data_IF_109686955747
#
_entry.id   IF_109686955747
#
_cell.length_a   1.000
_cell.length_b   1.000
_cell.length_c   1.000
_cell.angle_alpha   90.00
_cell.angle_beta   90.00
_cell.angle_gamma   90.00
#
_symmetry.space_group_name_H-M   'P 1'
#
loop_
_entity.id
_entity.type
_entity.pdbx_description
1 polymer ?
#
# COMPACT_ATOMS: atom_id res chain seq x y z
N UNK A 1 11.02 0.88 13.37
CA UNK A 1 10.54 1.24 12.86
C UNK A 1 8.53 0.61 12.34
N UNK A 2 8.00 1.13 12.72
CA UNK A 2 6.47 0.93 12.58
C UNK A 2 5.68 0.98 11.01
N UNK A 3 5.09 -0.15 10.90
CA UNK A 3 3.86 -0.13 9.58
C UNK A 3 2.38 -0.25 10.31
N UNK A 4 1.45 0.66 10.17
CA UNK A 4 0.38 0.54 10.12
C UNK A 4 -0.71 0.78 9.32
N UNK A 5 -1.31 -0.11 8.67
CA UNK A 5 -2.19 0.17 7.68
C UNK A 5 -3.62 0.41 7.60
N UNK A 6 -4.21 1.74 8.01
CA UNK A 6 -5.14 2.29 8.64
C UNK A 6 -6.54 2.16 8.06
N UNK A 7 -6.25 1.73 6.70
CA UNK A 7 -7.84 1.13 5.57
C UNK A 7 -6.61 0.62 4.45
N UNK A 8 -7.70 -0.33 3.63
CA UNK A 8 -7.21 -1.17 2.60
C UNK A 8 -8.46 -1.78 1.87
N UNK A 9 -8.46 -1.14 0.44
CA UNK A 9 -9.58 -2.01 -0.16
C UNK A 9 -9.95 -0.45 -1.15
N UNK A 10 -11.24 -0.95 -1.91
CA UNK A 10 -11.50 -0.03 -3.15
C UNK A 10 -12.56 1.14 -2.47
N UNK A 11 -12.83 1.13 -1.09
CA UNK A 11 -12.97 2.06 -0.32
C UNK A 11 -12.38 3.16 0.25
N UNK A 12 -11.24 3.06 -0.10
CA UNK A 12 -10.24 4.18 0.57
C UNK A 12 -9.29 3.05 1.30
N UNK A 13 -7.55 3.44 1.21
CA UNK A 13 -6.36 2.78 0.91
C UNK A 13 -5.75 4.18 1.88
N UNK A 14 -5.18 3.86 3.40
CA UNK A 14 -4.35 4.91 3.73
C UNK A 14 -3.65 3.70 4.76
N UNK A 15 -1.83 4.05 4.67
CA UNK A 15 -1.01 3.72 5.59
C UNK A 15 0.03 4.19 6.11
N UNK A 16 0.17 4.45 7.27
CA UNK A 16 1.28 4.92 8.11
C UNK A 16 2.19 4.48 8.02
N UNK A 17 3.80 4.96 7.89
CA UNK A 17 5.00 4.12 8.29
C UNK A 17 5.63 5.29 8.81
N UNK A 18 6.19 5.01 10.12
CA UNK A 18 6.57 5.70 11.60
C UNK A 18 7.87 5.11 11.72
N UNK A 19 8.68 6.27 11.84
CA UNK A 19 10.40 5.38 12.34
C UNK A 19 10.85 6.92 13.68
N UNK A 20 10.75 6.68 14.52
CA UNK A 20 11.64 7.73 15.93
C UNK A 20 10.04 8.82 16.10
N UNK A 21 8.94 8.28 16.06
CA UNK A 21 7.73 9.53 16.04
C UNK A 21 7.83 10.62 15.57
N UNK A 22 8.34 10.01 14.16
CA UNK A 22 8.00 10.89 12.63
C UNK A 22 7.15 9.88 10.94
N UNK A 23 6.70 10.41 11.02
CA UNK A 23 5.97 9.68 10.43
C UNK A 23 5.47 9.96 8.82
N UNK A 24 5.12 9.04 7.73
CA UNK A 24 4.52 9.59 6.55
C UNK A 24 3.60 8.62 6.21
N UNK A 25 2.78 9.60 5.60
CA UNK A 25 1.34 8.44 5.49
C UNK A 25 1.29 8.09 3.65
N UNK A 26 1.38 6.69 3.37
CA UNK A 26 1.16 6.54 2.22
C UNK A 26 -0.46 6.07 2.16
N UNK A 27 -0.72 7.18 0.88
CA UNK A 27 -1.71 7.49 0.41
C UNK A 27 -2.90 8.00 1.31
N UNK A 28 -3.94 8.79 1.10
CA UNK A 28 -5.14 9.34 2.05
C UNK A 28 -6.39 9.24 1.46
N UNK A 29 -7.15 8.07 1.25
CA UNK A 29 -8.34 7.22 0.57
C UNK A 29 -9.13 7.42 1.41
N UNK A 30 -9.17 7.29 2.51
CA UNK A 30 -10.43 7.97 3.79
C UNK A 30 -10.19 9.42 3.79
N UNK A 31 -11.44 9.84 4.59
CA UNK A 31 -11.53 11.75 5.36
C UNK A 31 -10.40 11.54 5.79
N UNK A 32 -9.73 12.92 5.74
CA UNK A 32 -8.75 13.50 6.91
C UNK A 32 -9.06 13.09 8.29
N UNK A 33 -10.80 13.50 8.95
CA UNK A 33 -11.06 12.91 10.27
C UNK A 33 -11.04 11.49 9.94
N UNK A 34 -11.61 10.57 9.75
CA UNK A 34 -11.05 9.59 9.82
C UNK A 34 -9.94 8.99 9.62
N UNK A 35 -9.06 9.23 9.03
CA UNK A 35 -7.34 9.22 8.74
C UNK A 35 -6.83 9.34 10.40
N UNK A 36 -7.31 10.69 10.69
CA UNK A 36 -6.28 10.70 12.16
C UNK A 36 -6.92 10.26 13.45
N UNK A 37 -8.49 10.16 12.87
CA UNK A 37 -8.61 8.78 14.25
C UNK A 37 -8.70 7.96 14.44
N UNK A 38 -8.04 6.99 13.25
CA UNK A 38 -7.51 5.93 12.97
C UNK A 38 -6.01 5.45 13.42
N UNK A 39 -5.14 6.38 13.27
CA UNK A 39 -3.61 7.09 13.26
C UNK A 39 -4.04 6.93 15.35
N UNK A 40 -4.82 7.41 15.88
CA UNK A 40 -4.76 7.93 17.65
C UNK A 40 -5.29 6.48 17.81
N UNK A 41 -6.66 5.72 17.51
CA UNK A 41 -6.77 4.08 17.64
C UNK A 41 -5.68 2.86 17.51
N UNK A 42 -5.18 3.06 16.63
CA UNK A 42 -3.32 3.02 16.44
C UNK A 42 -2.33 2.95 17.36
N UNK A 43 -2.53 3.76 18.07
CA UNK A 43 -1.77 4.47 19.15
C UNK A 43 -0.79 5.19 18.53
N UNK A 44 -0.90 5.84 17.59
CA UNK A 44 0.37 6.79 16.94
C UNK A 44 -0.04 7.90 16.59
N UNK A 45 -0.79 8.47 17.65
CA UNK A 45 -1.18 9.90 17.37
C UNK A 45 -0.64 10.41 18.07
N UNK A 46 0.74 10.42 18.63
CA UNK A 46 2.03 11.18 19.00
C UNK A 46 3.07 11.65 17.90
N UNK A 47 3.15 10.45 16.93
CA UNK A 47 4.04 10.47 15.49
C UNK A 47 3.38 12.01 14.82
N UNK A 48 4.72 12.64 14.38
CA UNK A 48 4.60 13.77 13.88
C UNK A 48 4.49 13.43 12.23
N UNK A 49 3.28 13.74 11.17
CA UNK A 49 2.97 12.81 10.21
C UNK A 49 4.17 14.42 9.40
N UNK A 50 5.14 14.14 8.52
CA UNK A 50 5.43 15.45 7.58
C UNK A 50 5.73 15.38 6.33
N UNK A 51 4.81 14.13 5.52
CA UNK A 51 4.52 14.04 4.03
C UNK A 51 3.33 13.13 3.79
N UNK A 52 2.81 13.20 2.69
CA UNK A 52 1.54 12.17 2.24
C UNK A 52 2.44 12.24 1.12
N UNK A 53 2.58 10.50 0.73
CA UNK A 53 3.02 9.84 -0.48
C UNK A 53 1.91 9.63 -1.38
N UNK A 54 1.86 9.70 -2.39
CA UNK A 54 0.41 9.05 -3.66
C UNK A 54 1.25 8.57 -4.46
N UNK A 55 0.43 6.82 -4.31
CA UNK A 55 0.72 5.37 -4.98
C UNK A 55 0.46 6.02 -6.33
N UNK A 56 -1.09 6.73 -6.82
CA UNK A 56 -1.38 7.12 -7.93
C UNK A 56 -3.37 8.31 -7.87
N UNK A 57 -3.63 8.40 -8.68
CA UNK A 57 -4.86 9.33 -8.56
C UNK A 57 -5.77 8.73 -8.27
N UNK A 58 -6.10 7.56 -8.11
CA UNK A 58 -7.92 6.95 -7.64
C UNK A 58 -8.08 7.12 -6.72
N UNK A 59 -9.45 7.34 -6.66
CA UNK A 59 -10.26 8.61 -5.75
C UNK A 59 -9.86 7.76 -4.09
N UNK A 60 -10.31 6.62 -4.44
CA UNK A 60 -9.86 5.78 -3.19
C UNK A 60 -8.18 5.96 -2.17
N UNK A 61 -7.49 6.80 -3.26
CA UNK A 61 -6.19 6.65 -2.83
C UNK A 61 -6.17 8.18 -1.96
N UNK A 62 -6.73 8.82 -3.10
CA UNK A 62 -6.17 10.62 -2.89
C UNK A 62 -7.24 11.22 -1.91
N UNK A 63 -8.59 11.08 -1.69
CA UNK A 63 -9.75 11.61 -1.71
C UNK A 63 -9.60 12.28 0.03
N UNK A 64 -8.68 12.15 0.16
CA UNK A 64 -8.66 12.78 1.79
C UNK A 64 -7.33 13.97 1.93
N UNK A 65 -6.79 13.69 0.99
CA UNK A 65 -5.11 14.02 0.83
C UNK A 65 -4.88 15.35 0.84
N UNK A 66 -6.04 16.41 0.03
CA UNK A 66 -6.10 17.53 0.18
C UNK A 66 -6.61 18.26 1.58
N UNK A 67 -7.39 17.98 2.11
CA UNK A 67 -7.87 18.24 3.79
C UNK A 67 -6.82 18.13 4.57
N UNK A 68 -6.36 16.97 4.40
CA UNK A 68 -4.89 16.27 5.80
C UNK A 68 -4.31 17.24 5.53
N UNK A 69 -3.43 17.49 4.24
CA UNK A 69 -2.59 18.29 3.92
C UNK A 69 -2.45 19.66 4.03
N UNK A 70 -3.50 20.58 4.20
CA UNK A 70 -3.83 21.65 3.95
C UNK A 70 -4.10 21.45 5.86
N UNK A 71 -4.41 20.74 6.77
CA UNK A 71 -5.07 20.97 7.94
C UNK A 71 -3.35 20.39 8.59
N UNK A 72 -2.60 19.70 8.39
CA UNK A 72 -1.24 19.77 8.99
C UNK A 72 0.17 20.42 9.02
N UNK A 73 -0.07 21.37 7.43
CA UNK A 73 0.73 21.91 6.75
C UNK A 73 2.21 21.04 5.54
N UNK A 74 1.80 20.04 5.58
CA UNK A 74 2.48 19.13 5.26
C UNK A 74 2.59 19.16 3.60
N UNK A 75 3.74 18.68 2.79
CA UNK A 75 3.63 18.13 1.54
C UNK A 75 2.65 17.33 0.77
N UNK A 76 2.78 17.20 -0.23
CA UNK A 76 1.72 16.05 -0.95
C UNK A 76 3.28 15.57 -2.09
N UNK A 77 3.39 14.19 -1.87
CA UNK A 77 4.35 13.62 -2.99
C UNK A 77 3.72 12.98 -3.95
N UNK A 78 3.90 12.61 -5.39
CA UNK A 78 3.48 12.09 -5.89
C UNK A 78 4.44 11.93 -7.90
N UNK A 79 4.27 11.00 -8.48
CA UNK A 79 4.77 10.75 -10.00
C UNK A 79 3.85 12.35 -10.37
N UNK A 80 4.64 12.70 -11.58
CA UNK A 80 4.09 13.63 -12.20
C UNK A 80 2.96 13.86 -13.14
N UNK A 81 3.04 12.65 -13.67
CA UNK A 81 1.37 11.74 -14.18
C UNK A 81 0.30 11.88 -12.79
N UNK A 82 0.81 11.12 -11.70
CA UNK A 82 -0.19 11.50 -10.54
C UNK A 82 -0.70 12.52 -10.06
N UNK A 83 0.29 13.98 -9.61
CA UNK A 83 -0.01 14.71 -9.67
C UNK A 83 -0.73 15.61 -10.71
N UNK A 84 -0.63 15.41 -11.70
CA UNK A 84 -1.32 15.98 -12.66
C UNK A 84 -2.82 15.45 -13.09
N UNK A 85 -2.92 14.05 -12.97
CA UNK A 85 -4.49 13.57 -12.98
C UNK A 85 -5.07 13.54 -11.83
N UNK A 86 -4.59 14.08 -10.54
CA UNK A 86 -5.22 14.45 -8.91
C UNK A 86 -5.36 15.89 -8.70
N UNK A 87 -5.09 16.90 -9.71
CA UNK A 87 -5.15 18.17 -9.81
C UNK A 87 -6.33 18.62 -9.52
N UNK A 88 -7.45 18.29 -9.60
CA UNK A 88 -8.35 18.55 -9.07
C UNK A 88 -9.09 18.18 -7.96
N UNK A 89 -8.68 16.78 -7.14
CA UNK A 89 -8.07 16.55 -5.95
C UNK A 89 -7.27 17.11 -5.24
N UNK A 90 -6.58 17.60 -5.79
CA UNK A 90 -5.46 18.53 -4.92
C UNK A 90 -5.29 19.63 -4.92
N UNK A 91 -6.37 20.47 -5.55
CA UNK A 91 -6.85 22.25 -5.71
C UNK A 91 -6.26 22.72 -4.00
N UNK A 92 -5.57 23.89 -4.13
CA UNK A 92 -4.78 24.38 -3.27
C UNK A 92 -4.04 23.91 -2.04
N UNK A 93 -3.39 22.60 -2.21
CA UNK A 93 -2.27 22.21 -1.31
C UNK A 93 -1.40 23.35 -1.67
N UNK A 94 -0.69 23.63 -0.78
CA UNK A 94 0.45 24.49 -0.72
C UNK A 94 1.72 24.45 -1.50
N UNK A 95 1.96 22.57 -1.52
CA UNK A 95 3.53 21.49 -1.74
C UNK A 95 3.25 20.59 -2.34
N UNK A 96 2.82 20.92 -3.35
CA UNK A 96 2.85 19.40 -4.73
C UNK A 96 4.12 19.55 -4.91
N UNK A 97 5.02 17.88 -4.84
CA UNK A 97 6.92 17.44 -4.68
C UNK A 97 6.42 16.61 -5.61
N UNK A 98 6.73 16.84 -6.55
CA UNK A 98 6.87 15.91 -8.02
C UNK A 98 7.88 15.04 -7.33
N UNK A 99 7.95 13.51 -7.86
CA UNK A 99 8.70 12.52 -8.39
C UNK A 99 8.83 11.69 -8.84
N UNK A 100 10.01 11.79 -9.28
CA UNK A 100 10.61 10.21 -10.27
C UNK A 100 10.33 9.01 -9.79
N UNK A 101 10.19 7.89 -10.86
CA UNK A 101 10.03 6.72 -10.41
C UNK A 101 11.57 6.12 -10.24
N UNK A 102 12.13 5.30 -9.05
CA UNK A 102 12.95 5.11 -8.40
C UNK A 102 13.76 6.25 -8.04
N UNK A 103 13.43 7.78 -7.38
CA UNK A 103 13.47 8.79 -7.01
C UNK A 103 14.01 7.85 -5.31
N UNK A 104 14.65 8.32 -4.71
CA UNK A 104 14.92 8.10 -3.21
C UNK A 104 15.20 9.52 -2.39
N UNK A 105 14.23 9.59 -1.52
CA UNK A 105 13.85 10.86 -0.35
C UNK A 105 14.16 10.56 1.11
N UNK A 106 14.59 11.83 1.27
CA UNK A 106 15.01 11.72 2.82
C UNK A 106 14.18 12.63 3.63
N UNK A 107 13.01 11.42 4.32
CA UNK A 107 11.66 12.28 5.10
C UNK A 107 11.36 11.94 6.15
N UNK A 108 11.07 11.54 6.98
CA UNK A 108 10.91 11.33 8.73
C UNK A 108 11.80 10.51 9.65
N UNK A 109 13.04 11.01 8.68
CA UNK A 109 14.71 10.18 9.68
C UNK A 109 14.70 8.76 8.43
N UNK A 110 13.77 8.39 7.39
CA UNK A 110 13.62 7.33 6.64
C UNK A 110 14.16 7.71 5.19
N UNK A 111 15.12 7.10 4.31
CA UNK A 111 14.96 6.66 3.15
C UNK A 111 13.86 5.93 2.59
N UNK A 112 12.91 6.87 1.60
CA UNK A 112 11.87 6.20 1.12
C UNK A 112 12.52 6.10 -0.68
N UNK A 113 12.25 5.16 -1.29
CA UNK A 113 12.21 4.76 -2.80
C UNK A 113 11.25 4.01 -3.52
N UNK A 114 10.51 4.84 -4.26
CA UNK A 114 9.49 4.65 -5.14
C UNK A 114 9.98 3.29 -6.18
N UNK A 115 9.28 3.08 -6.68
CA UNK A 115 9.22 1.49 -7.84
C UNK A 115 7.60 1.62 -8.27
N UNK A 116 7.95 1.00 -9.82
CA UNK A 116 6.89 0.98 -10.64
C UNK A 116 5.95 0.24 -10.72
N UNK A 117 4.53 0.29 -10.35
CA UNK A 117 3.47 -0.86 -10.92
C UNK A 117 2.49 -0.74 -11.87
N UNK A 118 2.27 -1.82 -11.69
CA UNK A 118 1.75 -1.80 -13.40
C UNK A 118 -0.02 -2.02 -13.33
N UNK A 119 -0.74 -0.68 -13.51
CA UNK A 119 -2.05 -0.16 -12.74
C UNK A 119 -2.58 0.61 -14.18
N UNK A 120 -3.81 0.32 -14.22
CA UNK A 120 -4.41 1.65 -15.13
C UNK A 120 -4.62 2.89 -14.64
N UNK A 121 -3.53 3.50 -14.36
CA UNK A 121 -3.27 4.98 -13.92
C UNK A 121 -2.06 5.46 -14.44
N UNK A 122 -2.20 6.82 -14.37
CA UNK A 122 -1.55 7.84 -15.18
C UNK A 122 0.24 7.64 -15.32
N UNK A 123 0.68 7.22 -13.92
CA UNK A 123 2.05 6.71 -13.26
C UNK A 123 2.05 6.52 -11.64
N UNK A 124 1.73 4.91 -12.01
CA UNK A 124 1.69 4.27 -11.07
C UNK A 124 2.68 3.83 -10.15
N UNK A 125 3.14 3.93 -8.29
CA UNK A 125 4.17 3.60 -7.96
C UNK A 125 4.19 3.23 -6.45
N UNK A 126 4.83 2.12 -6.21
CA UNK A 126 5.02 1.49 -4.91
C UNK A 126 5.78 2.00 -4.24
N UNK A 127 6.51 2.15 -3.48
CA UNK A 127 7.27 2.30 -2.10
C UNK A 127 7.81 1.17 -1.28
N UNK A 128 9.37 2.03 -1.07
CA UNK A 128 10.02 0.69 0.17
C UNK A 128 10.42 2.26 1.19
N UNK A 129 10.34 1.94 2.12
CA UNK A 129 10.74 2.55 3.49
C UNK A 129 11.97 1.79 3.91
N UNK A 130 13.02 2.67 4.62
CA UNK A 130 14.38 2.33 5.17
C UNK A 130 14.47 2.87 6.30
N UNK A 131 14.73 2.34 7.44
CA UNK A 131 15.37 3.61 8.66
C UNK A 131 16.78 3.50 8.67
N UNK A 132 16.77 4.18 9.63
CA UNK A 132 18.29 4.31 10.24
C UNK A 132 18.99 3.22 10.60
N UNK A 133 18.50 2.54 11.19
CA UNK A 133 18.34 0.89 11.99
C UNK A 133 18.42 0.00 10.96
N UNK A 134 18.33 -0.14 9.66
CA UNK A 134 18.21 -0.97 8.47
C UNK A 134 16.45 -2.14 8.55
N UNK A 135 15.73 -1.48 9.58
CA UNK A 135 14.66 -2.16 8.78
C UNK A 135 13.89 -1.39 7.82
N UNK A 136 13.79 -2.21 6.77
CA UNK A 136 13.06 -1.93 6.04
C UNK A 136 11.64 -2.42 5.25
N UNK A 137 10.58 -1.76 4.93
CA UNK A 137 9.32 -1.70 4.49
C UNK A 137 8.74 -1.99 3.28
N UNK A 138 8.27 -3.01 2.47
CA UNK A 138 7.68 -2.63 1.17
C UNK A 138 6.40 -2.73 1.49
N UNK A 139 5.83 -1.70 0.52
CA UNK A 139 4.31 -1.35 0.01
C UNK A 139 4.35 -1.19 -1.25
N UNK A 140 3.55 -2.43 -1.72
CA UNK A 140 2.87 -2.17 -3.66
C UNK A 140 1.16 -2.82 -3.11
N UNK A 141 0.82 -1.59 -3.74
CA UNK A 141 -0.81 -2.20 -4.09
C UNK A 141 -1.07 -1.95 -5.68
N UNK A 142 -2.05 -2.17 -5.60
CA UNK A 142 -3.11 -1.54 -7.33
C UNK A 142 -2.06 -1.84 -8.68
N UNK A 143 -1.63 -3.56 -8.57
CA UNK A 143 -0.72 -3.96 -9.27
C UNK A 143 -1.82 -5.36 -10.07
N UNK A 144 -1.55 -5.49 -11.28
CA UNK A 144 -2.07 -6.68 -12.04
C UNK A 144 -1.22 -7.34 -12.10
N UNK A 145 0.19 -7.62 -11.99
CA UNK A 145 1.46 -8.57 -12.27
C UNK A 145 2.60 -7.85 -11.15
N UNK A 146 3.65 -8.79 -10.81
CA UNK A 146 5.05 -9.11 -10.29
C UNK A 146 6.04 -8.49 -11.43
N UNK A 147 6.38 -7.41 -11.39
CA UNK A 147 7.54 -7.32 -12.30
C UNK A 147 8.83 -7.58 -11.61
N UNK A 148 10.21 -7.60 -12.26
CA UNK A 148 11.34 -7.47 -11.82
C UNK A 148 11.91 -6.92 -10.29
N UNK A 149 11.35 -5.31 -11.05
CA UNK A 149 11.73 -4.12 -9.86
C UNK A 149 10.23 -4.44 -8.72
N UNK A 150 9.49 -4.56 -8.75
CA UNK A 150 8.94 -5.42 -7.74
C UNK A 150 9.07 -6.20 -6.61
N UNK A 151 9.73 -6.87 -7.62
CA UNK A 151 10.22 -8.61 -6.92
C UNK A 151 11.71 -7.85 -5.56
N UNK A 152 12.33 -7.13 -6.59
CA UNK A 152 13.13 -6.35 -6.02
C UNK A 152 13.16 -5.53 -4.82
N UNK A 153 12.04 -4.90 -4.97
CA UNK A 153 11.12 -3.83 -3.99
C UNK A 153 11.32 -4.60 -2.42
N UNK A 154 10.36 -5.75 -3.03
CA UNK A 154 9.85 -6.76 -1.73
C UNK A 154 11.08 -7.53 -1.31
N UNK A 155 11.99 -7.89 -1.97
CA UNK A 155 13.41 -8.42 -1.39
C UNK A 155 13.95 -7.73 -0.31
N UNK A 156 14.09 -8.08 1.03
CA UNK A 156 14.84 -8.09 2.17
C UNK A 156 14.11 -7.16 3.10
N UNK A 157 12.71 -7.15 2.75
CA UNK A 157 11.87 -6.74 3.52
C UNK A 157 11.52 -6.71 5.00
N UNK A 158 11.16 -6.40 6.05
CA UNK A 158 11.43 -7.13 6.90
C UNK A 158 9.38 -6.96 7.48
N UNK A 159 8.96 -6.06 7.09
CA UNK A 159 7.40 -6.15 6.40
C UNK A 159 7.07 -5.54 5.24
N UNK A 160 5.70 -6.05 4.66
CA UNK A 160 5.45 -6.46 3.35
C UNK A 160 3.96 -5.91 3.57
N UNK A 161 3.50 -5.12 2.92
CA UNK A 161 2.54 -4.89 2.56
C UNK A 161 1.92 -5.07 1.16
N UNK A 162 1.12 -5.89 0.86
CA UNK A 162 1.13 -6.55 -0.82
C UNK A 162 -0.20 -7.02 -1.17
N UNK A 163 -0.94 -6.36 -2.25
CA UNK A 163 -1.96 -6.61 -2.46
C UNK A 163 -2.09 -8.12 -2.83
N UNK A 164 -3.65 -8.36 -2.35
CA UNK A 164 -3.90 -9.75 -2.45
C UNK A 164 -6.07 -9.22 -3.08
N UNK A 165 -5.80 -9.33 -4.25
CA UNK A 165 -7.41 -8.23 -4.73
C UNK A 165 -8.62 -9.46 -4.89
N UNK A 166 -8.17 -10.35 -5.62
CA UNK A 166 -8.96 -11.70 -5.36
C UNK A 166 -8.95 -12.46 -5.73
N UNK A 167 -9.53 -13.94 -5.08
CA UNK A 167 -9.72 -15.20 -5.51
C UNK A 167 -10.48 -15.32 -6.94
N UNK A 168 -8.95 -15.88 -7.95
CA UNK A 168 -9.35 -16.08 -9.38
C UNK A 168 -10.69 -16.84 -9.40
N UNK A 169 -11.65 -18.10 -8.74
CA UNK A 169 -12.54 -18.45 -9.39
C UNK A 169 -13.56 -17.76 -8.65
N UNK A 170 -13.51 -17.12 -7.75
CA UNK A 170 -14.78 -16.05 -7.14
C UNK A 170 -14.84 -15.11 -7.99
N UNK A 171 -13.57 -14.45 -8.62
CA UNK A 171 -14.06 -13.36 -9.75
C UNK A 171 -14.24 -14.00 -11.01
N UNK A 172 -14.14 -14.88 -11.22
CA UNK A 172 -14.58 -15.97 -12.97
C UNK A 172 -16.09 -16.05 -12.17
N UNK A 173 -16.45 -16.79 -10.82
CA UNK A 173 -18.00 -17.16 -10.74
C UNK A 173 -19.42 -15.68 -10.90
N UNK A 174 -18.75 -15.09 -10.00
CA UNK A 174 -18.90 -13.68 -9.40
C UNK A 174 -19.84 -12.96 -10.58
N UNK A 175 -20.55 -11.78 -9.70
CA UNK A 175 -20.99 -11.26 -10.47
C UNK A 175 -21.36 -10.11 -11.66
N UNK A 176 -19.97 -9.60 -11.39
CA UNK A 176 -19.30 -8.58 -12.97
C UNK A 176 -19.72 -9.00 -13.47
N UNK A 177 -19.86 -8.11 -14.84
CA UNK A 177 -19.94 -8.48 -16.19
C UNK A 177 -18.28 -8.47 -16.75
N UNK A 178 -18.74 -9.31 -17.83
CA UNK A 178 -17.04 -9.67 -17.99
C UNK A 178 -16.04 -9.20 -18.73
N UNK A 179 -15.81 -7.88 -19.34
CA UNK A 179 -15.31 -6.78 -19.37
C UNK A 179 -14.57 -6.21 -17.92
N UNK A 180 -15.41 -6.17 -16.68
CA UNK A 180 -14.82 -5.80 -15.78
C UNK A 180 -13.98 -7.16 -14.92
N UNK A 181 -14.62 -8.40 -15.27
CA UNK A 181 -13.64 -9.61 -14.64
C UNK A 181 -12.12 -9.42 -15.53
N UNK A 182 -12.10 -9.39 -16.92
CA UNK A 182 -11.20 -8.91 -17.94
C UNK A 182 -10.22 -8.48 -17.14
N UNK A 183 -10.69 -6.78 -16.95
CA UNK A 183 -10.04 -5.37 -16.53
C UNK A 183 -9.31 -5.68 -15.06
N UNK A 184 -10.12 -6.31 -14.07
CA UNK A 184 -9.31 -7.02 -13.11
C UNK A 184 -8.76 -7.72 -12.99
N UNK A 185 -8.63 -8.99 -13.82
CA UNK A 185 -7.35 -9.99 -13.85
C UNK A 185 -6.11 -9.45 -15.19
N UNK A 186 -6.13 -8.31 -15.60
CA UNK A 186 -5.58 -7.96 -16.36
C UNK A 186 -3.92 -7.35 -16.04
N UNK A 187 -3.31 -7.63 -17.05
CA UNK A 187 -1.98 -6.98 -16.12
C UNK A 187 -1.44 -5.96 -15.85
N UNK A 188 -2.82 -4.55 -15.85
CA UNK A 188 -2.90 -2.98 -15.40
C UNK A 188 -4.09 -3.16 -14.76
N UNK A 189 -4.67 -4.83 -14.40
CA UNK A 189 -5.84 -4.58 -12.93
C UNK A 189 -5.52 -4.77 -11.58
N UNK A 190 -5.51 -6.02 -11.11
CA UNK A 190 -5.02 -6.21 -9.66
C UNK A 190 -4.74 -7.61 -9.79
N UNK A 191 -3.80 -7.44 -8.79
CA UNK A 191 -3.16 -9.10 -8.19
C UNK A 191 -4.00 -9.80 -7.36
N UNK A 192 -3.78 -11.30 -8.20
CA UNK A 192 -4.56 -12.30 -7.25
C UNK A 192 -4.17 -13.06 -6.40
N UNK A 193 -4.64 -13.73 -5.45
CA UNK A 193 -4.26 -14.05 -4.21
C UNK A 193 -2.92 -15.47 -4.70
N UNK A 194 -3.25 -15.72 -6.17
CA UNK A 194 -2.15 -17.04 -6.34
C UNK A 194 -0.80 -15.91 -6.79
N UNK A 195 -0.97 -14.93 -7.58
CA UNK A 195 -0.24 -14.58 -8.05
C UNK A 195 0.48 -13.65 -6.82
N UNK A 196 0.32 -12.81 -5.55
CA UNK A 196 0.53 -12.55 -4.38
C UNK A 196 1.33 -13.23 -3.52
N UNK A 197 0.97 -14.70 -3.37
CA UNK A 197 1.64 -15.90 -2.88
C UNK A 197 2.93 -16.50 -3.24
N UNK A 198 2.72 -16.46 -4.27
CA UNK A 198 3.88 -16.57 -5.52
C UNK A 198 5.18 -15.55 -5.17
N UNK A 199 4.65 -14.27 -5.65
CA UNK A 199 5.64 -13.21 -4.79
C UNK A 199 6.34 -13.19 -3.71
N UNK A 200 5.60 -13.65 -3.16
CA UNK A 200 5.88 -13.38 -1.31
C UNK A 200 6.79 -14.97 -1.05
N UNK A 201 6.55 -16.07 -1.92
CA UNK A 201 7.50 -17.39 -1.56
C UNK A 201 8.74 -17.39 -2.12
N UNK A 202 8.98 -15.94 -3.57
CA UNK A 202 9.99 -16.12 -4.24
C UNK A 202 11.04 -14.75 -3.22
N UNK A 203 10.59 -14.45 -2.74
CA UNK A 203 11.06 -13.08 -2.02
C UNK A 203 11.20 -12.56 -0.55
N UNK A 204 10.90 -14.19 0.41
CA UNK A 204 10.58 -14.78 1.72
C UNK A 204 12.35 -14.51 2.10
N UNK A 205 12.68 -14.17 3.04
CA UNK A 205 13.63 -14.17 3.27
C UNK A 205 14.02 -14.63 5.23
N UNK A 206 14.83 -14.84 5.96
CA UNK A 206 14.88 -14.92 7.38
C UNK A 206 14.24 -13.88 8.60
N UNK A 207 14.82 -12.20 7.65
CA UNK A 207 14.44 -11.48 8.53
C UNK A 207 12.94 -10.66 8.41
N UNK A 208 12.19 -11.35 7.16
CA UNK A 208 10.67 -11.43 6.87
C UNK A 208 9.85 -11.40 8.37
N UNK A 209 9.34 -10.87 8.97
CA UNK A 209 8.79 -10.72 10.36
C UNK A 209 6.99 -10.66 9.68
N UNK A 210 6.34 -9.95 8.90
CA UNK A 210 5.36 -9.59 8.95
C UNK A 210 4.82 -9.41 7.35
N UNK A 211 3.37 -9.68 7.65
CA UNK A 211 3.19 -10.24 5.40
C UNK A 211 2.05 -9.13 5.81
N UNK A 212 1.18 -8.43 5.41
CA UNK A 212 -0.08 -7.65 5.09
C UNK A 212 -0.50 -7.71 3.57
N UNK A 213 -1.45 -8.74 3.50
CA UNK A 213 -2.28 -8.67 2.05
C UNK A 213 -3.24 -7.89 2.03
N UNK A 214 -3.61 -7.28 1.47
CA UNK A 214 -3.88 -5.41 1.08
C UNK A 214 -5.09 -5.23 -0.10
N UNK A 215 -5.54 -4.81 -0.38
CA UNK A 215 -6.58 -4.13 -1.25
C UNK A 215 -7.55 -5.38 -1.76
N UNK A 216 -8.16 -5.78 -0.84
CA UNK A 216 -8.99 -7.49 -0.58
C UNK A 216 -10.48 -6.81 -1.45
N UNK A 217 -10.60 -7.46 -2.32
CA UNK A 217 -12.46 -7.43 -3.21
C UNK A 217 -12.87 -7.92 -1.99
N UNK A 218 -14.01 -6.84 -1.91
CA UNK A 218 -15.56 -7.40 -0.93
C UNK A 218 -15.99 -8.26 -1.56
N UNK A 219 -16.20 -8.41 -2.91
CA UNK A 219 -17.14 -9.19 -4.04
C UNK A 219 -16.22 -10.77 -4.36
N UNK A 220 -15.16 -10.64 -4.59
CA UNK A 220 -14.38 -11.41 -5.03
C UNK A 220 -13.24 -12.05 -4.31
N UNK A 221 -13.05 -11.59 -3.12
CA UNK A 221 -11.99 -12.35 -2.02
C UNK A 221 -12.90 -12.41 -1.18
N UNK A 222 -11.80 -13.20 -0.13
CA UNK A 222 -11.99 -13.69 1.42
C UNK A 222 -11.18 -14.07 2.51
N UNK A 223 -10.99 -13.46 3.72
CA UNK A 223 -9.66 -13.42 4.13
C UNK A 223 -9.13 -15.24 3.86
N UNK A 224 -10.33 -16.04 4.27
CA UNK A 224 -9.93 -17.83 4.16
C UNK A 224 -9.43 -17.73 3.01
N UNK A 225 -9.81 -17.28 2.07
CA UNK A 225 -8.92 -18.10 0.54
C UNK A 225 -7.85 -17.29 0.33
N UNK A 226 -7.40 -15.92 1.06
CA UNK A 226 -6.01 -15.45 1.07
C UNK A 226 -5.53 -16.36 1.69
N UNK A 227 -5.92 -16.59 3.23
CA UNK A 227 -4.70 -17.77 3.73
C UNK A 227 -4.93 -18.56 3.21
N UNK A 228 -5.78 -19.02 2.50
CA UNK A 228 -5.51 -20.42 1.43
C UNK A 228 -4.30 -20.72 0.95
N UNK A 229 -4.24 -19.35 -0.22
CA UNK A 229 -3.45 -18.97 -0.86
C UNK A 229 -2.54 -18.76 -0.19
N UNK A 230 -2.28 -18.01 0.50
CA UNK A 230 -0.66 -17.96 1.65
C UNK A 230 -0.01 -19.08 2.29
N UNK A 231 -1.00 -19.82 2.78
CA UNK A 231 -0.84 -21.19 3.36
C UNK A 231 0.84 -21.90 3.09
N UNK A 232 0.97 -22.33 1.91
CA UNK A 232 2.61 -22.74 1.06
C UNK A 232 3.73 -21.67 1.38
N UNK A 233 3.48 -20.55 1.29
CA UNK A 233 4.66 -19.73 1.09
C UNK A 233 4.70 -19.54 2.71
N UNK A 234 4.07 -19.69 3.59
CA UNK A 234 4.01 -19.42 5.13
C UNK A 234 4.82 -20.58 6.13
N UNK A 235 4.55 -21.64 5.28
CA UNK A 235 5.18 -23.08 6.02
C UNK A 235 6.31 -22.83 6.17
N UNK A 236 7.35 -21.89 4.88
CA UNK A 236 8.61 -22.29 5.51
C UNK A 236 9.31 -21.16 5.92
N UNK A 237 8.50 -20.01 5.99
CA UNK A 237 8.80 -18.99 7.01
C UNK A 237 8.39 -19.12 9.13
N UNK A 238 8.61 -19.91 9.35
CA UNK A 238 8.03 -20.25 11.13
C UNK A 238 8.48 -18.45 11.79
N UNK A 239 7.34 -17.91 12.06
CA UNK A 239 7.70 -16.59 12.88
C UNK A 239 7.08 -15.37 12.27
N UNK A 240 6.57 -15.39 10.74
CA UNK A 240 6.27 -14.58 10.11
C UNK A 240 4.60 -14.20 10.34
N UNK A 241 4.11 -12.92 11.18
CA UNK A 241 3.05 -12.56 11.24
C UNK A 241 2.35 -12.56 10.02
N UNK A 242 1.38 -13.29 9.40
CA UNK A 242 0.18 -12.94 8.14
C UNK A 242 -0.89 -12.45 8.65
N UNK A 243 -1.85 -11.20 8.13
CA UNK A 243 -2.47 -11.25 8.61
C UNK A 243 -3.36 -10.31 6.62
N UNK A 244 -4.89 -10.44 6.42
CA UNK A 244 -5.33 -10.08 5.45
C UNK A 244 -6.19 -9.41 5.69
N UNK A 245 -5.40 -7.93 5.21
CA UNK A 245 -6.43 -6.90 5.98
C UNK A 245 -7.84 -6.39 5.41
N UNK A 246 -8.48 -6.81 5.88
CA UNK A 246 -10.19 -6.73 5.47
C UNK A 246 -10.46 -4.95 5.81
N UNK A 247 -11.25 -4.40 4.57
CA UNK A 247 -12.62 -3.27 5.04
C UNK A 247 -12.38 -2.83 6.28
N UNK A 248 -12.05 -1.46 6.80
CA UNK A 248 -12.24 -1.22 8.26
C UNK A 248 -11.36 -1.61 9.36
N UNK A 249 -10.66 -2.79 9.14
CA UNK A 249 -9.64 -3.07 9.71
C UNK A 249 -8.42 -2.02 9.60
N UNK A 250 -7.48 -2.35 11.02
CA UNK A 250 -6.68 -1.38 11.26
C UNK A 250 -5.62 -2.61 11.61
N UNK A 251 -4.86 -2.59 11.00
CA UNK A 251 -3.24 -3.65 11.16
C UNK A 251 -2.41 -3.35 11.27
N UNK A 252 -0.79 -3.82 11.74
CA UNK A 252 0.17 -3.07 12.07
C UNK A 252 1.14 -3.78 12.89
N UNK A 253 2.45 -3.58 12.43
CA UNK A 253 3.61 -4.21 13.59
C UNK A 253 4.15 -3.15 13.77
N UNK A 254 5.70 -3.38 14.65
CA UNK A 254 6.72 -2.82 15.12
C UNK A 254 7.92 -3.49 14.61
N UNK A 255 8.83 -3.18 14.17
CA UNK A 255 10.34 -3.51 13.77
C UNK A 255 11.48 -3.11 14.76
#
# INVERSE_FOLDING_TARGET
MRLVVLASGSSGNATLVESGGRAVLLDVGISARETLRRIAVAGAGDARIEAVLLTHEHTDHVRGARVLARRLGIPVYGTNGTLRAAAGCLADVPDLMPIERRDSLSIAGMRITSFATEHDAAEPVGFTFESRRGHRVAVATDTGLITPEIADALAGAHAIGLESNHDARMLAAGPYPPFLKRRIAGERGHLSNDAAAAALNACAWKGLSHVFALHLSEQNNTPESVRAAFARPMRGNGGVVFEPVVRNAIAGCCL
#
